data_IF_965762820856
#
_entry.id   IF_965762820856
#
_cell.length_a   1.000
_cell.length_b   1.000
_cell.length_c   1.000
_cell.angle_alpha   90.00
_cell.angle_beta   90.00
_cell.angle_gamma   90.00
#
_symmetry.space_group_name_H-M   'P 1'
#
loop_
_entity.id
_entity.type
_entity.pdbx_description
1 polymer ?
#
# COMPACT_ATOMS: atom_id res chain seq x y z
N UNK A 1 26.80 3.90 -3.39
CA UNK A 1 25.63 5.62 -3.09
C UNK A 1 24.10 5.02 -3.17
N UNK A 2 23.82 3.90 -4.84
CA UNK A 2 22.58 3.41 -5.34
C UNK A 2 22.29 2.21 -4.17
N UNK A 3 22.85 1.58 -3.97
CA UNK A 3 22.47 -0.10 -2.72
C UNK A 3 22.42 0.49 -1.30
N UNK A 4 23.22 1.54 -1.04
CA UNK A 4 22.53 2.78 0.56
C UNK A 4 21.06 3.20 0.00
N UNK A 5 20.88 3.95 -0.67
CA UNK A 5 19.71 4.63 -1.25
C UNK A 5 18.44 3.40 -1.05
N UNK A 6 18.85 2.14 -2.00
CA UNK A 6 17.82 1.26 -2.35
C UNK A 6 17.21 0.74 -0.58
N UNK A 7 18.68 0.49 -0.13
CA UNK A 7 18.28 -0.09 1.44
C UNK A 7 17.49 0.71 1.88
N UNK A 8 17.81 2.17 2.21
CA UNK A 8 16.92 3.47 3.01
C UNK A 8 15.46 3.61 2.33
N UNK A 9 15.42 3.45 0.97
CA UNK A 9 13.96 3.29 0.40
C UNK A 9 12.92 2.42 0.95
N UNK A 10 13.65 0.96 0.82
CA UNK A 10 13.18 0.08 1.67
C UNK A 10 12.52 0.19 3.04
N UNK A 11 13.51 0.62 3.63
CA UNK A 11 13.50 1.13 4.98
C UNK A 11 12.11 1.91 5.35
N UNK A 12 12.40 2.75 4.52
CA UNK A 12 11.06 4.36 4.54
C UNK A 12 10.11 3.82 3.91
N UNK A 13 9.52 2.44 3.58
CA UNK A 13 8.45 2.44 2.50
C UNK A 13 7.81 1.51 3.87
N UNK A 14 8.64 0.62 4.21
CA UNK A 14 7.87 -0.06 5.48
C UNK A 14 7.79 0.42 6.07
N UNK A 15 8.12 1.61 6.96
CA UNK A 15 8.07 2.33 8.15
C UNK A 15 8.14 3.91 8.04
N UNK A 16 7.00 4.52 7.12
CA UNK A 16 6.57 5.38 6.96
C UNK A 16 6.82 6.58 7.92
N UNK A 17 5.83 6.79 8.93
CA UNK A 17 6.38 7.74 9.92
C UNK A 17 7.51 7.71 10.65
N UNK A 18 8.69 6.12 10.87
CA UNK A 18 9.79 6.85 11.22
C UNK A 18 10.83 7.39 10.54
N UNK A 19 10.48 7.95 9.07
CA UNK A 19 11.47 8.25 8.08
C UNK A 19 10.59 9.21 8.03
N UNK A 20 9.53 10.29 8.36
CA UNK A 20 9.21 11.67 7.73
C UNK A 20 8.26 11.47 6.63
N UNK A 21 7.18 10.07 6.91
CA UNK A 21 6.38 9.86 5.63
C UNK A 21 6.80 10.54 4.30
N UNK A 22 5.72 10.85 3.43
CA UNK A 22 6.27 10.69 2.04
C UNK A 22 7.10 11.63 1.65
N UNK A 23 7.02 12.80 1.76
CA UNK A 23 8.79 13.50 1.46
C UNK A 23 9.43 13.03 1.67
N UNK A 24 9.94 12.08 2.92
CA UNK A 24 11.21 11.70 2.87
C UNK A 24 11.72 10.43 1.75
N UNK A 25 10.21 9.51 1.18
CA UNK A 25 9.96 8.56 0.28
C UNK A 25 10.86 9.36 -0.91
N UNK A 26 10.04 10.76 -1.04
CA UNK A 26 9.92 11.41 -2.50
C UNK A 26 11.60 11.80 -2.90
N UNK A 27 12.03 12.18 -1.74
CA UNK A 27 13.60 12.49 -1.48
C UNK A 27 14.80 12.04 -1.84
N UNK A 28 14.33 10.29 -1.90
CA UNK A 28 15.16 9.29 -1.56
C UNK A 28 14.97 9.02 -3.48
N UNK A 29 13.58 8.86 -3.84
CA UNK A 29 13.56 8.56 -5.41
C UNK A 29 14.20 9.30 -6.09
N UNK A 30 14.18 10.79 -5.33
CA UNK A 30 14.87 11.86 -6.67
C UNK A 30 16.62 11.63 -6.57
N UNK A 31 16.55 11.48 -5.31
CA UNK A 31 18.25 11.08 -5.44
C UNK A 31 18.80 9.96 -5.98
N UNK A 32 17.93 8.90 -5.94
CA UNK A 32 18.03 7.27 -7.08
C UNK A 32 17.93 7.82 -8.63
N UNK A 33 16.45 8.96 -9.23
CA UNK A 33 16.62 9.20 -10.10
C UNK A 33 17.52 9.74 -10.79
N UNK A 34 18.15 10.94 -9.95
CA UNK A 34 19.53 11.18 -10.55
C UNK A 34 20.52 10.77 -10.31
N UNK A 35 20.74 9.62 -9.79
CA UNK A 35 21.78 8.52 -10.10
C UNK A 35 21.98 8.11 -11.42
N UNK A 36 20.33 7.79 -11.56
CA UNK A 36 20.08 6.96 -12.54
C UNK A 36 20.23 8.03 -14.09
N UNK A 37 20.19 8.81 -13.84
CA UNK A 37 19.74 9.91 -14.96
C UNK A 37 18.65 9.43 -15.35
N UNK A 38 17.40 9.53 -14.31
CA UNK A 38 15.71 9.02 -14.87
C UNK A 38 15.05 10.03 -14.92
N UNK A 39 15.49 11.70 -14.58
CA UNK A 39 14.33 12.14 -14.51
C UNK A 39 13.29 12.77 -15.02
N UNK A 40 13.21 12.04 -16.31
CA UNK A 40 11.94 12.24 -17.40
C UNK A 40 11.23 10.80 -16.68
N UNK A 41 11.53 9.79 -16.12
CA UNK A 41 10.50 8.81 -15.72
C UNK A 41 9.94 9.19 -14.47
N UNK A 42 10.38 10.20 -13.70
CA UNK A 42 9.41 10.62 -12.45
C UNK A 42 8.09 11.43 -12.84
N UNK A 43 8.54 12.41 -14.19
CA UNK A 43 7.62 12.84 -14.70
C UNK A 43 6.71 12.51 -15.31
N UNK A 44 7.08 11.44 -16.11
CA UNK A 44 5.79 10.22 -16.35
C UNK A 44 4.68 9.84 -15.29
N UNK A 45 6.21 9.17 -14.33
CA UNK A 45 4.83 8.70 -13.15
C UNK A 45 3.91 9.80 -12.54
N UNK A 46 4.47 11.04 -12.05
CA UNK A 46 3.71 11.87 -11.51
C UNK A 46 2.38 12.11 -12.60
N UNK A 47 2.38 12.50 -13.64
CA UNK A 47 1.43 12.64 -14.90
C UNK A 47 0.50 11.34 -14.55
N UNK A 48 1.05 9.94 -14.51
CA UNK A 48 -0.10 8.98 -14.67
C UNK A 48 -0.49 9.01 -13.72
N UNK A 49 0.32 8.80 -12.16
CA UNK A 49 -1.04 9.31 -10.42
C UNK A 49 -1.94 9.92 -11.37
N UNK A 50 -1.52 11.44 -11.53
CA UNK A 50 -2.28 12.70 -11.39
C UNK A 50 -3.73 12.21 -12.12
N UNK A 51 -3.18 11.21 -14.01
CA UNK A 51 -4.56 10.80 -14.61
C UNK A 51 -5.19 10.25 -14.00
N UNK A 52 -4.35 9.17 -13.54
CA UNK A 52 -5.52 7.75 -12.53
C UNK A 52 -6.60 8.55 -11.19
N UNK A 53 -6.00 9.86 -11.11
CA UNK A 53 -6.39 10.24 -9.27
C UNK A 53 -5.72 10.18 -7.92
N UNK A 54 -4.26 9.04 -8.32
CA UNK A 54 -3.77 8.83 -7.39
C UNK A 54 -2.66 9.65 -7.11
N UNK A 55 -2.93 10.85 -7.47
CA UNK A 55 -2.27 12.53 -6.99
C UNK A 55 -3.18 13.62 -6.71
N UNK A 56 -2.91 14.43 -5.50
CA UNK A 56 -3.43 15.31 -5.30
C UNK A 56 -2.50 16.63 -4.88
N UNK A 57 -3.21 17.92 -4.28
CA UNK A 57 -2.23 18.79 -4.23
C UNK A 57 -1.21 18.45 -2.82
N UNK A 58 -1.75 17.48 -2.27
CA UNK A 58 -0.93 17.22 -0.72
C UNK A 58 0.05 15.64 -0.91
N UNK A 59 0.19 15.40 -2.47
CA UNK A 59 0.33 14.24 -2.75
C UNK A 59 -0.18 12.70 -2.38
N UNK A 60 0.29 11.57 -2.38
CA UNK A 60 0.01 10.22 -2.71
C UNK A 60 -1.46 10.30 -1.17
N UNK A 61 -0.59 10.76 -0.02
CA UNK A 61 -1.25 10.47 0.83
C UNK A 61 -2.99 11.60 1.11
N UNK A 62 -2.91 12.52 -0.11
CA UNK A 62 -4.43 13.05 0.01
C UNK A 62 -5.00 12.01 -1.03
N UNK A 63 -5.01 11.26 -1.79
CA UNK A 63 -5.87 10.65 -2.65
C UNK A 63 -6.23 9.44 -1.79
N UNK A 64 -5.87 9.02 -0.82
CA UNK A 64 -6.32 8.00 0.29
C UNK A 64 -7.05 8.58 0.79
N UNK A 65 -7.13 9.93 1.68
CA UNK A 65 -7.81 10.29 2.81
C UNK A 65 -9.10 10.42 1.96
N UNK A 66 -9.92 10.30 1.69
CA UNK A 66 -10.88 9.69 0.61
C UNK A 66 -11.41 8.32 0.57
N UNK A 67 -10.29 7.12 0.78
CA UNK A 67 -11.01 6.19 0.18
C UNK A 67 -10.47 5.05 1.85
N UNK A 68 -10.01 5.30 2.63
CA UNK A 68 -9.27 4.80 4.09
C UNK A 68 -9.49 5.73 4.94
N UNK A 69 -9.75 5.17 6.10
CA UNK A 69 -9.44 6.08 7.57
C UNK A 69 -8.35 6.21 8.09
N UNK A 70 -8.00 7.76 8.56
CA UNK A 70 -7.14 8.13 9.23
C UNK A 70 -5.74 8.79 8.34
N UNK A 71 -4.76 8.88 9.33
CA UNK A 71 -3.44 8.79 8.17
C UNK A 71 -3.01 7.77 7.80
N UNK A 72 -3.61 7.21 6.98
CA UNK A 72 -3.26 5.98 6.31
C UNK A 72 -1.93 5.97 5.33
N UNK A 73 -0.98 5.73 6.24
CA UNK A 73 0.39 6.39 5.64
C UNK A 73 1.47 4.69 4.87
N UNK A 74 0.40 3.74 5.37
CA UNK A 74 1.28 2.86 4.88
C UNK A 74 0.58 2.55 3.15
N UNK A 75 -0.83 3.13 3.12
CA UNK A 75 -1.63 3.10 1.44
C UNK A 75 -1.05 3.68 0.75
N UNK A 76 -0.77 4.66 0.91
CA UNK A 76 0.68 5.83 0.28
C UNK A 76 1.91 5.01 0.36
N UNK A 77 2.42 4.67 1.41
CA UNK A 77 3.82 3.67 0.73
C UNK A 77 3.55 2.20 -0.36
N UNK A 78 2.28 2.12 -0.34
CA UNK A 78 2.08 0.84 -1.62
C UNK A 78 1.91 1.61 -3.03
N UNK A 79 2.07 2.64 -3.11
CA UNK A 79 1.70 3.51 -4.28
C UNK A 79 3.22 3.25 -4.54
N UNK A 80 4.18 4.08 -3.51
CA UNK A 80 5.37 4.21 -4.17
C UNK A 80 6.28 3.15 -3.98
N UNK A 81 5.72 2.52 -3.60
CA UNK A 81 6.11 0.70 -3.99
C UNK A 81 5.60 -0.12 -5.56
N UNK A 82 4.97 0.06 -5.61
CA UNK A 82 4.83 -0.01 -7.34
C UNK A 82 5.89 0.34 -8.43
N UNK A 83 5.81 1.65 -8.15
CA UNK A 83 6.98 2.91 -8.73
C UNK A 83 8.48 2.17 -8.69
N UNK A 84 8.91 1.87 -7.03
CA UNK A 84 10.07 1.23 -6.75
C UNK A 84 10.13 -0.14 -7.13
N UNK A 85 8.89 -0.65 -7.15
CA UNK A 85 9.25 -2.40 -8.29
C UNK A 85 9.53 -1.89 -9.91
N UNK A 86 8.98 -1.12 -10.15
CA UNK A 86 9.24 -1.05 -12.09
C UNK A 86 10.29 -0.08 -12.49
N UNK A 87 11.31 -0.13 -11.53
CA UNK A 87 12.54 0.78 -11.37
C UNK A 87 13.87 -0.30 -10.63
N UNK A 88 13.31 -2.25 -10.20
CA UNK A 88 14.05 -2.96 -9.51
C UNK A 88 14.51 -2.11 -8.31
N UNK A 89 13.97 -1.59 -7.61
CA UNK A 89 14.54 -0.70 -6.66
C UNK A 89 13.68 -1.45 -4.71
N UNK A 90 12.26 -2.31 -5.06
CA UNK A 90 11.86 -2.84 -4.43
C UNK A 90 12.16 -4.20 -3.59
N UNK A 91 13.17 -4.44 -2.38
CA UNK A 91 13.42 -5.42 -2.01
C UNK A 91 11.99 -6.36 -1.67
N UNK A 92 11.73 -7.63 -2.14
CA UNK A 92 10.82 -8.53 -1.80
C UNK A 92 10.64 -9.35 -0.99
N UNK A 93 10.27 -9.99 0.02
CA UNK A 93 10.77 -10.98 1.13
C UNK A 93 10.39 -12.60 0.17
N UNK A 94 9.27 -12.47 -0.62
CA UNK A 94 8.89 -13.59 -1.64
C UNK A 94 8.60 -12.76 -2.77
N UNK A 95 8.82 -13.88 -3.72
CA UNK A 95 7.93 -13.75 -4.92
C UNK A 95 6.73 -14.63 -5.12
N UNK A 96 5.48 -14.28 -6.17
CA UNK A 96 4.19 -15.44 -6.17
C UNK A 96 4.52 -16.16 -7.57
N UNK A 97 4.11 -17.25 -7.29
CA UNK A 97 4.43 -17.83 -8.91
C UNK A 97 3.19 -17.14 -9.67
N UNK A 98 3.25 -16.98 -11.11
CA UNK A 98 1.86 -17.02 -12.19
C UNK A 98 0.78 -17.47 -11.80
N UNK A 99 0.53 -19.00 -11.23
CA UNK A 99 -0.47 -19.67 -10.64
C UNK A 99 -1.15 -19.32 -9.92
N UNK A 100 0.03 -18.56 -8.47
CA UNK A 100 -0.65 -18.37 -6.73
C UNK A 100 -1.11 -16.87 -7.21
N UNK A 101 -0.32 -15.85 -7.94
CA UNK A 101 -1.15 -14.61 -8.22
C UNK A 101 -2.36 -14.89 -9.10
N UNK A 102 -3.02 -15.80 -9.81
CA UNK A 102 -3.73 -15.85 -10.52
C UNK A 102 -4.98 -16.18 -9.72
N UNK A 103 -4.81 -17.27 -9.36
CA UNK A 103 -5.72 -18.18 -8.37
C UNK A 103 -5.93 -16.92 -6.83
N UNK A 104 -4.84 -15.90 -6.61
CA UNK A 104 -5.07 -15.05 -5.41
C UNK A 104 -6.26 -13.85 -6.56
N UNK A 105 -5.73 -13.62 -7.17
CA UNK A 105 -6.73 -12.66 -8.04
C UNK A 105 -8.37 -12.97 -8.39
N UNK A 106 -8.22 -14.20 -8.56
CA UNK A 106 -9.55 -15.32 -8.58
C UNK A 106 -10.67 -14.59 -7.55
N UNK A 107 -9.78 -14.85 -6.15
CA UNK A 107 -10.55 -15.51 -5.14
C UNK A 107 -11.07 -13.83 -4.65
N UNK A 108 -10.20 -12.91 -4.75
CA UNK A 108 -10.44 -11.37 -4.57
C UNK A 108 -11.93 -11.06 -4.54
N UNK A 109 -12.75 -10.92 -5.57
CA UNK A 109 -13.84 -10.44 -5.47
C UNK A 109 -15.11 -10.87 -4.47
N UNK A 110 -14.96 -12.45 -4.32
CA UNK A 110 -15.88 -13.33 -3.54
C UNK A 110 -14.94 -13.02 -1.91
N UNK A 111 -13.71 -12.72 -1.72
CA UNK A 111 -13.34 -12.70 0.01
C UNK A 111 -13.80 -11.17 0.00
N UNK A 112 -13.60 -10.30 -0.92
CA UNK A 112 -14.09 -9.02 -0.43
C UNK A 112 -15.64 -8.97 -0.15
N UNK A 113 -16.71 -9.78 0.20
CA UNK A 113 -18.08 -9.80 0.24
C UNK A 113 -18.22 -10.01 1.84
N UNK A 114 -17.36 -10.23 2.44
CA UNK A 114 -16.85 -10.06 4.05
C UNK A 114 -16.00 -9.40 5.14
N UNK A 115 -15.84 -9.70 6.16
CA UNK A 115 -15.27 -8.99 6.70
C UNK A 115 -13.85 -10.01 6.90
N UNK A 116 -13.10 -9.64 7.18
CA UNK A 116 -11.77 -10.63 7.18
C UNK A 116 -10.39 -9.86 8.38
N UNK A 117 -10.07 -10.79 9.45
CA UNK A 117 -8.97 -10.30 10.02
C UNK A 117 -7.53 -10.43 9.57
N UNK A 118 -6.58 -10.21 10.02
CA UNK A 118 -5.38 -10.53 9.75
C UNK A 118 -4.81 -11.80 9.74
N UNK A 119 -5.26 -12.76 10.76
CA UNK A 119 -5.13 -14.08 10.71
C UNK A 119 -5.76 -14.76 9.53
N UNK A 120 -6.79 -14.57 9.43
CA UNK A 120 -7.65 -15.06 7.93
C UNK A 120 -6.63 -14.70 7.07
N UNK A 121 -6.37 -13.44 6.54
CA UNK A 121 -5.22 -12.85 5.22
C UNK A 121 -4.26 -14.04 5.23
N UNK A 122 -3.28 -13.81 6.03
CA UNK A 122 -2.25 -14.74 6.33
C UNK A 122 -2.65 -16.17 6.15
N UNK A 123 -3.93 -16.91 6.86
CA UNK A 123 -3.89 -18.09 6.66
C UNK A 123 -4.12 -18.55 5.13
N UNK A 124 -4.96 -17.77 4.77
CA UNK A 124 -5.61 -17.99 3.08
C UNK A 124 -4.36 -17.55 1.94
N UNK A 125 -4.50 -16.53 1.90
CA UNK A 125 -3.13 -15.95 1.00
C UNK A 125 -1.43 -16.07 1.28
N UNK A 126 -1.52 -16.20 2.41
CA UNK A 126 0.26 -16.77 2.75
C UNK A 126 0.86 -15.45 3.66
N UNK A 127 2.10 -15.43 3.31
CA UNK A 127 2.76 -14.03 3.68
C UNK A 127 2.77 -13.67 2.56
N UNK A 128 2.91 -12.14 3.16
CA UNK A 128 3.04 -10.94 2.02
C UNK A 128 4.36 -10.91 1.34
N UNK A 129 4.72 -10.74 0.07
CA UNK A 129 5.94 -10.43 -0.70
C UNK A 129 6.71 -9.10 0.09
N UNK A 130 5.75 -7.70 0.12
CA UNK A 130 6.50 -6.82 1.16
C UNK A 130 5.17 -6.48 2.19
N UNK A 131 5.94 -6.32 3.52
CA UNK A 131 5.08 -5.48 4.51
C UNK A 131 5.49 -4.22 4.37
N UNK A 132 4.52 -3.57 4.51
CA UNK A 132 4.14 -1.99 4.69
C UNK A 132 3.52 -1.70 6.03
N UNK A 133 4.22 -1.46 6.99
CA UNK A 133 4.15 -1.28 8.32
C UNK A 133 4.80 -1.77 9.01
N UNK A 134 4.55 -2.22 10.72
CA UNK A 134 4.90 -3.38 11.37
C UNK A 134 4.83 -4.56 12.00
N UNK A 135 5.40 -5.90 12.06
CA UNK A 135 4.63 -7.34 12.54
C UNK A 135 4.14 -6.88 13.90
N UNK A 136 4.15 -6.19 14.63
CA UNK A 136 2.90 -5.68 15.73
C UNK A 136 1.52 -5.84 15.08
N UNK A 137 0.98 -7.32 15.54
CA UNK A 137 -0.53 -7.61 15.44
C UNK A 137 -1.58 -6.70 15.49
N UNK A 138 -1.68 -5.37 16.65
CA UNK A 138 -2.37 -4.96 17.48
C UNK A 138 -2.76 -3.40 16.09
N UNK A 139 -1.73 -3.00 15.13
CA UNK A 139 -1.51 -2.28 14.07
C UNK A 139 -1.86 -2.39 12.58
N UNK A 140 -2.77 -1.48 12.43
CA UNK A 140 -3.00 -1.59 10.66
C UNK A 140 -1.75 -1.45 10.18
N UNK A 141 -1.91 -2.11 8.58
CA UNK A 141 -0.22 -2.62 8.11
C UNK A 141 -1.06 -2.65 6.28
N UNK A 142 -0.04 -3.10 5.28
CA UNK A 142 -0.76 -3.08 3.90
C UNK A 142 0.45 -4.34 3.53
N UNK A 143 0.06 -4.94 3.10
CA UNK A 143 0.81 -6.43 2.54
C UNK A 143 0.40 -6.20 0.60
N UNK A 144 1.53 -6.28 0.52
CA UNK A 144 1.68 -6.36 -0.78
C UNK A 144 2.36 -7.70 -1.41
N UNK A 145 1.51 -8.26 -2.38
CA UNK A 145 1.75 -9.22 -2.90
C UNK A 145 2.54 -9.13 -4.42
N UNK A 146 3.57 -9.75 -4.98
CA UNK A 146 4.27 -9.23 -6.39
C UNK A 146 4.53 -10.50 -6.58
N UNK A 147 4.84 -10.75 -8.21
CA UNK A 147 5.45 -11.44 -9.25
C UNK A 147 6.92 -11.14 -9.65
N UNK A 148 7.34 -12.10 -9.68
CA UNK A 148 8.70 -11.76 -10.70
C UNK A 148 8.87 -11.00 -11.90
N UNK A 149 8.02 -10.94 -12.53
CA UNK A 149 7.34 -10.07 -14.04
C UNK A 149 7.01 -8.68 -13.58
N UNK A 150 8.53 -7.59 -13.77
CA UNK A 150 7.56 -6.32 -13.15
C UNK A 150 7.00 -5.41 -13.89
N UNK A 151 6.48 -6.02 -14.62
CA UNK A 151 5.31 -5.17 -15.61
C UNK A 151 3.73 -5.93 -15.13
N UNK A 152 3.96 -7.35 -14.49
CA UNK A 152 2.56 -7.83 -13.56
C UNK A 152 2.20 -6.73 -12.53
N UNK A 153 0.88 -6.25 -12.50
CA UNK A 153 0.67 -5.26 -11.37
C UNK A 153 0.66 -5.87 -9.59
N UNK A 154 0.77 -5.32 -8.70
CA UNK A 154 1.01 -5.35 -7.59
C UNK A 154 -0.69 -5.60 -7.09
N UNK A 155 -0.65 -6.81 -6.15
CA UNK A 155 -1.88 -7.05 -5.05
C UNK A 155 -1.35 -5.75 -3.55
N UNK A 156 -2.50 -5.37 -3.39
CA UNK A 156 -2.26 -4.56 -2.30
C UNK A 156 -3.96 -4.74 -1.06
N UNK A 157 -3.38 -5.52 0.03
CA UNK A 157 -4.17 -5.64 1.20
C UNK A 157 -4.30 -4.69 2.18
N UNK A 158 -5.47 -3.62 2.13
CA UNK A 158 -4.85 -2.77 3.11
C UNK A 158 -5.48 -3.13 4.36
N UNK A 159 -5.24 -3.47 5.68
CA UNK A 159 -5.74 -4.00 7.17
C UNK A 159 -5.44 -2.79 7.94
N UNK A 160 -6.71 -2.06 8.75
CA UNK A 160 -6.71 -1.25 9.81
C UNK A 160 -7.35 -1.96 11.10
N UNK A 161 -6.54 -0.75 12.10
CA UNK A 161 -6.96 -1.22 13.44
C UNK A 161 -6.84 0.27 14.56
N UNK A 162 -7.28 0.97 14.02
CA UNK A 162 -7.45 2.29 14.22
C UNK A 162 -8.58 2.34 15.54
N UNK A 163 -8.49 3.17 16.33
CA UNK A 163 -9.73 3.95 16.88
C UNK A 163 -10.81 4.42 15.98
N UNK A 164 -11.65 5.05 16.35
CA UNK A 164 -13.19 5.98 15.91
C UNK A 164 -12.75 7.15 16.24
N UNK A 165 -13.07 8.29 15.20
CA UNK A 165 -12.56 10.09 15.17
C UNK A 165 -12.87 10.03 16.23
N UNK A 166 -14.15 10.01 17.39
CA UNK A 166 -14.33 10.34 18.39
C UNK A 166 -13.82 9.74 19.78
N UNK A 167 -13.04 8.76 19.64
CA UNK A 167 -12.22 8.18 20.64
C UNK A 167 -11.37 9.07 21.39
N UNK A 168 -12.00 8.95 22.47
CA UNK A 168 -10.89 9.85 23.73
C UNK A 168 -9.60 8.77 23.50
N UNK A 169 -8.95 7.70 23.17
CA UNK A 169 -7.75 7.50 23.59
C UNK A 169 -7.82 6.64 22.32
N UNK A 170 -6.80 6.39 21.55
CA UNK A 170 -6.52 5.28 20.40
C UNK A 170 -5.63 4.14 20.72
N UNK A 171 -5.97 3.90 22.26
CA UNK A 171 -5.72 2.74 22.61
C UNK A 171 -7.09 2.33 23.74
N UNK A 172 -7.07 0.96 23.98
CA UNK A 172 -7.19 -0.02 23.04
C UNK A 172 -7.44 -0.30 21.80
N UNK A 173 -6.89 -1.01 20.38
CA UNK A 173 -7.00 -0.90 19.58
C UNK A 173 -8.65 -1.09 19.61
N UNK A 174 -9.10 -0.69 18.25
CA UNK A 174 -11.08 -1.61 18.00
C UNK A 174 -10.94 -3.17 18.09
N UNK A 175 -10.03 -3.63 17.46
CA UNK A 175 -10.34 -4.88 17.01
C UNK A 175 -8.90 -5.80 17.59
N UNK A 176 -9.14 -6.96 18.02
CA UNK A 176 -8.19 -7.62 19.04
C UNK A 176 -7.05 -7.89 17.86
N UNK A 177 -7.13 -7.93 16.60
CA UNK A 177 -6.25 -7.54 15.22
C UNK A 177 -6.82 -6.70 13.85
N UNK A 178 -5.76 -6.22 13.46
CA UNK A 178 -6.41 -5.55 11.98
C UNK A 178 -7.25 -6.27 11.42
N UNK A 179 -8.24 -5.58 11.02
CA UNK A 179 -9.38 -5.80 10.11
C UNK A 179 -8.91 -5.16 8.06
N UNK A 180 -9.12 -6.14 7.39
CA UNK A 180 -9.16 -6.24 6.05
C UNK A 180 -10.61 -4.85 5.73
N UNK A 181 -10.04 -3.58 5.04
CA UNK A 181 -10.93 -3.02 4.70
C UNK A 181 -10.91 -2.79 3.05
N UNK A 182 -9.71 -3.51 2.25
CA UNK A 182 -9.80 -3.40 1.23
C UNK A 182 -8.73 -3.68 0.56
N UNK A 183 -9.10 -4.21 -0.57
CA UNK A 183 -7.68 -5.10 -1.30
C UNK A 183 -7.52 -3.90 -3.21
N UNK A 184 -6.62 -3.65 -3.42
CA UNK A 184 -6.07 -2.70 -4.34
C UNK A 184 -5.42 -3.17 -5.55
N UNK A 185 -5.58 -3.45 -6.88
CA UNK A 185 -5.11 -3.75 -8.02
C UNK A 185 -5.23 -3.94 -8.65
N UNK A 186 -4.01 -3.97 -9.75
CA UNK A 186 -4.47 -3.43 -11.65
C UNK A 186 -4.13 -1.63 -11.71
N UNK A 187 -3.88 -1.64 -12.97
CA UNK A 187 -3.67 -0.02 -13.63
C UNK A 187 -4.90 0.47 -13.75
N UNK A 188 -6.10 0.73 -13.20
CA UNK A 188 -6.96 1.84 -13.75
C UNK A 188 -7.05 2.76 -12.61
N UNK A 189 -8.33 3.40 -12.99
CA UNK A 189 -8.61 4.71 -12.20
C UNK A 189 -8.67 4.00 -10.49
N UNK A 190 -7.49 5.01 -9.85
CA UNK A 190 -7.24 4.73 -8.40
C UNK A 190 -8.71 4.54 -7.53
N UNK A 191 -9.64 5.16 -7.45
CA UNK A 191 -10.81 4.95 -6.71
C UNK A 191 -11.51 3.55 -7.10
N UNK A 192 -11.44 3.54 -8.58
CA UNK A 192 -12.55 1.96 -9.28
C UNK A 192 -11.53 0.88 -8.66
N UNK A 193 -9.77 0.79 -8.62
CA UNK A 193 -8.81 0.08 -8.21
C UNK A 193 -9.25 -0.86 -7.35
N UNK A 194 -9.75 -0.32 -6.15
CA UNK A 194 -10.37 -0.86 -4.82
C UNK A 194 -11.73 -1.55 -4.73
N UNK A 195 -11.19 -2.76 -4.46
CA UNK A 195 -12.44 -4.07 -3.78
C UNK A 195 -12.66 -3.31 -2.00
N UNK A 196 -13.60 -3.06 -1.87
CA UNK A 196 -13.83 -3.16 -0.18
C UNK A 196 -14.65 -4.52 0.94
N UNK A 197 -14.04 -4.14 1.30
CA UNK A 197 -15.18 -5.00 2.29
C UNK A 197 -16.80 -4.46 2.81
N UNK A 198 -17.29 -5.26 3.55
CA UNK A 198 -18.42 -4.11 4.17
C UNK A 198 -17.70 -3.56 5.28
N UNK A 199 -16.84 -3.70 6.12
CA UNK A 199 -16.53 -3.03 7.45
C UNK A 199 -15.82 -1.52 6.63
N UNK A 200 -14.91 -2.38 5.47
CA UNK A 200 -13.80 -1.35 4.78
C UNK A 200 -14.86 -0.33 3.87
N UNK A 201 -16.43 -0.45 3.58
CA UNK A 201 -17.22 0.41 2.86
C UNK A 201 -18.21 1.41 4.28
N UNK A 202 -18.14 0.94 5.33
CA UNK A 202 -18.67 1.53 6.95
C UNK A 202 -17.80 2.55 7.33
N UNK A 203 -16.48 2.21 6.95
CA UNK A 203 -15.56 3.14 7.63
C UNK A 203 -15.01 4.12 6.78
N UNK A 204 -15.77 3.98 5.30
CA UNK A 204 -15.20 5.27 4.04
C UNK A 204 -15.34 6.80 4.70
N UNK A 205 -14.39 7.19 4.71
CA UNK A 205 -14.30 8.50 4.81
C UNK A 205 -15.66 9.39 4.50
N UNK A 206 -17.02 10.01 5.31
CA UNK A 206 -17.62 10.88 4.31
C UNK A 206 -17.16 11.78 3.35
N UNK A 207 -16.99 11.49 2.02
CA UNK A 207 -16.68 12.64 1.67
C UNK A 207 -16.77 14.25 1.39
N UNK A 208 -16.15 14.59 1.66
CA UNK A 208 -15.81 16.18 1.82
C UNK A 208 -16.18 16.52 0.96
#
# INVERSE_FOLDING_TARGET
MRDYLIRELNSALRRPGMYGGELSIRLIIDHLLHLERGDEAWAEEMRSLESRGAWTSTGVSGAFRNLIPGQYEYGMASVYSEFARARGWLEANRTLTSDEYDQMRTQIPTWATRDHSLSEVLSTFGPPSVLLGGDNPYYGKTFGYLTEPTDTAMIFFHLWNGADPDAESTWPPRYDEPVLLAIRYGPGDFKTSFTFTPEGKKRRPAGG
#
